data_IF_002819560400
#
_entry.id   IF_002819560400
#
_cell.length_a   1.000
_cell.length_b   1.000
_cell.length_c   1.000
_cell.angle_alpha   90.00
_cell.angle_beta   90.00
_cell.angle_gamma   90.00
#
_symmetry.space_group_name_H-M   'P 1'
#
loop_
_entity.id
_entity.type
_entity.pdbx_description
1 polymer ?
#
# COMPACT_ATOMS: atom_id res chain seq x y z
N UNK A 1 21.33 -9.85 10.38
CA UNK A 1 20.11 -10.19 10.28
C UNK A 1 20.05 -10.49 8.79
N UNK A 2 19.64 -11.79 8.64
CA UNK A 2 20.08 -12.25 7.08
C UNK A 2 18.56 -11.32 6.29
N UNK A 3 18.70 -11.36 5.33
CA UNK A 3 18.01 -10.41 4.94
C UNK A 3 17.15 -11.59 3.67
N UNK A 4 15.68 -11.29 3.62
CA UNK A 4 15.47 -12.33 2.06
C UNK A 4 15.78 -11.44 0.80
N UNK A 5 15.60 -12.35 0.01
CA UNK A 5 15.46 -11.78 -1.17
C UNK A 5 14.30 -11.31 -1.85
N UNK A 6 13.88 -9.89 -1.86
CA UNK A 6 13.20 -9.35 -2.58
C UNK A 6 12.97 -8.75 -4.04
N UNK A 7 11.81 -8.41 -4.56
CA UNK A 7 10.71 -8.35 -6.01
C UNK A 7 10.64 -6.51 -6.00
N UNK A 8 11.33 -6.07 -6.65
CA UNK A 8 10.73 -4.82 -6.91
C UNK A 8 9.05 -4.65 -7.96
N UNK A 9 8.19 -4.48 -7.43
CA UNK A 9 6.45 -4.49 -8.26
C UNK A 9 6.56 -3.23 -9.27
N UNK A 10 6.27 -2.84 -10.46
CA UNK A 10 5.43 -1.78 -10.97
C UNK A 10 4.33 -2.53 -11.48
N UNK A 11 3.50 -2.12 -10.99
CA UNK A 11 2.25 -2.59 -11.49
C UNK A 11 2.13 -1.09 -12.02
N UNK A 12 1.30 -1.40 -13.75
CA UNK A 12 0.61 -0.16 -14.42
C UNK A 12 -0.72 -0.31 -14.49
N UNK A 13 -1.48 1.07 -13.87
CA UNK A 13 -2.93 0.98 -14.15
C UNK A 13 -3.39 1.85 -14.93
N UNK A 14 -4.34 2.21 -15.70
CA UNK A 14 -4.48 2.23 -16.83
C UNK A 14 -6.02 3.66 -16.24
N UNK A 15 -5.74 4.93 -16.94
CA UNK A 15 -6.50 6.09 -16.46
C UNK A 15 -7.71 5.61 -16.19
N UNK A 16 -8.55 5.35 -17.33
CA UNK A 16 -9.76 5.34 -18.13
C UNK A 16 -10.49 4.44 -16.74
N UNK A 17 -9.32 2.86 -16.24
CA UNK A 17 -10.43 2.42 -15.59
C UNK A 17 -10.26 3.08 -14.13
N UNK A 18 -8.92 4.09 -13.53
CA UNK A 18 -9.89 4.52 -12.31
C UNK A 18 -10.56 5.58 -12.32
N UNK A 19 -11.11 5.97 -13.60
CA UNK A 19 -12.33 7.31 -13.68
C UNK A 19 -13.88 5.78 -13.69
N UNK A 20 -13.34 5.50 -14.17
CA UNK A 20 -14.70 4.22 -13.85
C UNK A 20 -15.31 3.92 -12.69
N UNK A 21 -14.00 3.53 -11.97
CA UNK A 21 -14.28 2.93 -10.71
C UNK A 21 -14.69 4.06 -10.24
N UNK A 22 -14.46 5.12 -9.94
CA UNK A 22 -14.71 6.88 -9.37
C UNK A 22 -15.90 6.84 -9.62
N UNK A 23 -15.77 6.92 -10.44
CA UNK A 23 -18.17 7.73 -11.09
C UNK A 23 -19.09 6.10 -10.67
N UNK A 24 -18.52 4.70 -11.48
CA UNK A 24 -19.51 4.03 -10.82
C UNK A 24 -19.83 3.77 -9.26
N UNK A 25 -18.73 4.02 -8.26
CA UNK A 25 -18.64 3.34 -7.28
C UNK A 25 -19.38 4.55 -6.06
N UNK A 26 -19.07 5.98 -6.74
CA UNK A 26 -19.27 6.97 -5.69
C UNK A 26 -18.25 7.36 -4.29
N UNK A 27 -17.80 7.29 -5.09
CA UNK A 27 -16.53 6.74 -4.02
C UNK A 27 -16.12 8.55 -3.38
N UNK A 28 -16.32 8.60 -1.97
CA UNK A 28 -15.77 10.19 -1.21
C UNK A 28 -14.76 9.84 -0.54
N UNK A 29 -14.28 11.22 -0.40
CA UNK A 29 -13.23 11.80 0.92
C UNK A 29 -13.75 12.07 2.00
N UNK A 30 -12.80 11.71 2.95
CA UNK A 30 -12.90 12.19 4.57
C UNK A 30 -13.71 13.35 4.97
N UNK A 31 -13.81 14.18 3.91
CA UNK A 31 -14.54 15.38 3.83
C UNK A 31 -16.18 15.46 2.80
N UNK A 32 -16.21 14.38 2.77
CA UNK A 32 -17.63 14.45 1.75
C UNK A 32 -17.21 14.66 0.50
N UNK A 33 -16.40 15.32 0.33
CA UNK A 33 -15.83 15.61 -1.19
C UNK A 33 -15.44 14.49 -2.60
N UNK A 34 -16.55 14.63 -3.70
CA UNK A 34 -16.19 13.58 -4.47
C UNK A 34 -14.25 13.41 -4.99
N UNK A 35 -14.15 12.24 -5.02
CA UNK A 35 -12.78 11.50 -5.29
C UNK A 35 -12.45 12.15 -6.75
N UNK A 36 -11.68 13.18 -6.92
CA UNK A 36 -11.50 13.99 -8.32
C UNK A 36 -10.58 13.19 -9.11
N UNK A 37 -10.49 12.63 -10.60
CA UNK A 37 -9.45 11.79 -11.15
C UNK A 37 -8.10 12.45 -11.20
N UNK A 38 -8.05 14.29 -11.25
CA UNK A 38 -7.22 14.48 -11.83
C UNK A 38 -6.14 14.72 -10.63
N UNK A 39 -6.77 15.27 -9.49
CA UNK A 39 -5.40 15.14 -8.16
C UNK A 39 -5.62 14.01 -7.22
N UNK A 40 -6.24 12.83 -7.74
CA UNK A 40 -6.04 11.41 -6.70
C UNK A 40 -5.92 10.40 -7.38
N UNK A 41 -5.81 10.27 -9.19
CA UNK A 41 -5.01 9.19 -9.64
C UNK A 41 -3.55 8.66 -9.46
N UNK A 42 -3.18 8.91 -8.69
CA UNK A 42 -1.95 8.30 -8.11
C UNK A 42 -2.17 7.35 -6.76
N UNK A 43 -3.00 8.35 -5.92
CA UNK A 43 -3.76 7.29 -4.77
C UNK A 43 -4.51 6.26 -5.24
N UNK A 44 -5.71 5.97 -5.94
CA UNK A 44 -6.06 5.28 -6.75
C UNK A 44 -5.03 4.11 -7.09
N UNK A 45 -4.22 4.46 -8.23
CA UNK A 45 -3.10 3.84 -8.85
C UNK A 45 -2.36 2.94 -7.80
N UNK A 46 -2.07 3.28 -6.90
CA UNK A 46 -1.39 3.26 -5.73
C UNK A 46 -2.23 1.44 -5.25
N UNK A 47 -3.56 2.39 -4.66
CA UNK A 47 -4.14 1.28 -3.92
C UNK A 47 -4.97 0.07 -4.63
N UNK A 48 -5.33 0.32 -6.17
CA UNK A 48 -5.21 -0.89 -7.11
C UNK A 48 -4.30 -1.62 -6.92
N UNK A 49 -2.91 -1.20 -7.45
CA UNK A 49 -1.52 -1.98 -7.84
C UNK A 49 -1.77 -2.79 -6.36
N UNK A 50 -1.78 -2.11 -5.18
CA UNK A 50 -1.57 -3.04 -3.68
C UNK A 50 -2.40 -3.85 -3.80
N UNK A 51 -4.19 -4.02 -3.96
CA UNK A 51 -4.85 -4.74 -4.33
C UNK A 51 -4.57 -6.11 -4.97
N UNK A 52 -4.10 -5.69 -6.22
CA UNK A 52 -3.39 -6.81 -7.53
C UNK A 52 -2.63 -7.51 -6.73
N UNK A 53 -1.55 -6.86 -6.47
CA UNK A 53 -0.26 -8.08 -5.33
C UNK A 53 -1.10 -8.86 -4.73
N UNK A 54 -1.36 -7.99 -3.71
CA UNK A 54 -1.37 -8.92 -2.92
C UNK A 54 -2.69 -10.04 -3.03
N UNK A 55 -3.39 -9.93 -3.77
CA UNK A 55 -4.08 -11.64 -4.33
C UNK A 55 -3.71 -12.36 -4.93
N UNK A 56 -2.59 -11.70 -6.25
CA UNK A 56 -1.64 -12.75 -7.22
C UNK A 56 -0.44 -13.08 -6.36
N UNK A 57 -0.14 -12.48 -5.07
CA UNK A 57 1.36 -12.98 -5.02
C UNK A 57 0.88 -13.41 -2.70
N UNK A 58 -0.72 -13.64 -2.41
CA UNK A 58 -0.61 -13.97 -1.24
C UNK A 58 -0.53 -12.98 -0.58
N UNK A 59 0.01 -11.82 -0.07
CA UNK A 59 0.46 -11.53 0.51
C UNK A 59 -0.20 -10.94 2.11
N UNK A 60 0.22 -11.22 2.77
CA UNK A 60 -0.62 -11.20 4.18
C UNK A 60 -0.21 -10.21 5.03
N UNK A 61 0.50 -9.54 5.08
CA UNK A 61 1.38 -8.22 5.37
C UNK A 61 1.79 -6.54 4.97
N UNK A 62 1.00 -6.17 5.06
CA UNK A 62 1.88 -4.83 4.12
C UNK A 62 1.42 -3.41 4.80
N UNK A 63 2.36 -3.00 4.65
CA UNK A 63 3.03 -1.30 5.03
C UNK A 63 2.89 -0.38 3.91
N UNK A 64 1.85 0.70 4.06
CA UNK A 64 1.88 1.83 3.24
C UNK A 64 2.41 3.30 3.51
N UNK A 65 3.89 3.36 2.84
CA UNK A 65 4.15 4.82 3.28
C UNK A 65 3.26 6.09 2.35
N UNK A 66 3.17 7.43 3.46
CA UNK A 66 2.46 8.28 2.83
C UNK A 66 3.23 9.39 3.32
N UNK A 67 3.04 10.83 2.63
CA UNK A 67 4.18 12.06 2.80
C UNK A 67 3.18 12.32 4.05
N UNK A 68 2.40 12.57 4.52
CA UNK A 68 1.11 12.92 5.27
C UNK A 68 0.50 12.25 6.41
N UNK A 69 -0.35 12.80 7.46
CA UNK A 69 -1.51 12.03 8.45
C UNK A 69 -2.39 12.08 7.82
N UNK A 70 -3.13 12.94 6.91
CA UNK A 70 -4.09 13.25 6.13
C UNK A 70 -3.74 12.29 5.10
N UNK A 71 -3.18 12.11 4.35
CA UNK A 71 -3.14 11.05 3.01
C UNK A 71 -3.10 9.60 3.73
N UNK A 72 -2.43 9.32 5.07
CA UNK A 72 -2.23 8.22 4.98
C UNK A 72 -3.79 7.82 5.58
N UNK A 73 -4.47 8.34 6.45
CA UNK A 73 -6.11 8.46 6.63
C UNK A 73 -6.91 7.91 5.61
N UNK A 74 -6.55 9.30 4.24
CA UNK A 74 -7.45 9.29 2.98
C UNK A 74 -7.36 7.96 2.36
N UNK A 75 -6.28 7.07 2.22
CA UNK A 75 -5.81 5.69 1.71
C UNK A 75 -6.64 4.85 2.71
N UNK A 76 -6.14 4.92 3.90
CA UNK A 76 -7.39 3.92 4.80
C UNK A 76 -8.82 3.87 4.16
N UNK A 77 -9.26 4.85 4.24
CA UNK A 77 -10.72 5.40 4.14
C UNK A 77 -11.16 4.45 2.82
N UNK A 78 -9.97 4.81 1.56
CA UNK A 78 -10.23 4.80 0.22
C UNK A 78 -10.13 3.00 0.02
N UNK A 79 -9.53 2.62 1.27
CA UNK A 79 -9.44 0.98 1.23
C UNK A 79 -10.78 0.51 1.56
N UNK A 80 -11.23 1.15 3.00
CA UNK A 80 -12.51 0.17 3.22
C UNK A 80 -13.48 0.89 2.62
N UNK A 81 -14.02 2.08 1.53
CA UNK A 81 -14.71 1.82 0.64
C UNK A 81 -14.70 0.85 -0.29
N UNK A 82 -13.01 0.53 -1.30
CA UNK A 82 -13.23 -0.78 -1.76
C UNK A 82 -13.65 -1.86 -1.21
N UNK A 83 -13.60 -2.12 -0.11
CA UNK A 83 -13.85 -3.23 0.47
C UNK A 83 -15.25 -3.67 0.25
N UNK A 84 -16.33 -2.61 0.33
CA UNK A 84 -18.06 -2.85 -0.01
C UNK A 84 -18.33 -2.64 -1.12
N UNK A 85 -17.17 -2.60 -2.19
CA UNK A 85 -17.87 -2.18 -3.79
C UNK A 85 -17.48 -3.65 -5.05
N UNK A 86 -16.55 -4.32 -4.32
CA UNK A 86 -16.40 -4.86 -5.31
C UNK A 86 -15.55 -6.29 -4.54
N UNK A 87 -16.32 -7.77 -4.94
CA UNK A 87 -15.25 -8.73 -4.74
C UNK A 87 -14.43 -9.01 -5.53
N UNK A 88 -14.20 -8.67 -6.39
CA UNK A 88 -12.71 -8.36 -7.58
C UNK A 88 -11.59 -8.03 -7.29
N UNK A 89 -11.67 -7.26 -5.94
CA UNK A 89 -10.45 -6.87 -5.29
C UNK A 89 -10.32 -7.50 -3.98
N UNK A 90 -10.85 -8.69 -3.39
CA UNK A 90 -10.75 -8.71 -2.10
C UNK A 90 -10.95 -8.19 -1.06
N UNK A 91 -10.76 -8.57 0.04
CA UNK A 91 -10.72 -7.49 1.14
C UNK A 91 -9.23 -7.78 1.87
N UNK A 92 -9.21 -6.13 2.30
CA UNK A 92 -7.72 -6.10 3.05
C UNK A 92 -7.95 -5.21 4.38
N UNK A 93 -7.77 -5.89 5.57
CA UNK A 93 -7.99 -4.78 6.36
C UNK A 93 -7.22 -3.85 6.96
N UNK A 94 -7.47 -2.74 7.03
CA UNK A 94 -6.66 -1.03 6.79
C UNK A 94 -6.69 -0.67 8.52
N UNK A 95 -5.42 -0.66 8.66
CA UNK A 95 -5.30 0.17 9.93
C UNK A 95 -4.28 1.48 9.55
N UNK A 96 -4.45 2.69 10.44
CA UNK A 96 -3.41 3.75 10.12
C UNK A 96 -2.88 4.08 11.65
N UNK A 97 -1.35 4.33 11.71
CA UNK A 97 -0.60 4.76 12.49
C UNK A 97 -0.12 6.11 12.08
N UNK A 98 0.28 6.71 13.29
CA UNK A 98 0.91 8.08 13.46
C UNK A 98 1.82 8.31 14.47
N UNK A 99 2.95 9.35 14.17
CA UNK A 99 3.62 9.25 15.06
C UNK A 99 2.92 10.03 16.47
N UNK A 100 1.77 10.82 16.13
CA UNK A 100 0.90 10.99 17.38
C UNK A 100 0.06 10.35 18.37
N UNK A 101 0.20 9.02 17.74
CA UNK A 101 -0.63 7.96 18.63
C UNK A 101 0.12 7.86 19.78
N UNK A 102 -0.33 7.45 20.86
CA UNK A 102 0.38 6.43 22.19
C UNK A 102 0.72 5.48 21.79
N UNK A 103 1.49 4.80 22.35
CA UNK A 103 2.71 3.74 22.22
C UNK A 103 1.59 2.65 22.74
N UNK A 104 0.22 2.54 23.72
CA UNK A 104 -0.19 1.27 23.48
C UNK A 104 -1.02 1.81 22.42
N UNK A 105 -2.07 2.74 22.13
CA UNK A 105 -2.45 2.30 20.67
C UNK A 105 -1.98 2.13 19.19
N UNK A 106 -0.90 1.99 19.16
CA UNK A 106 0.53 1.89 18.49
C UNK A 106 0.36 0.11 18.33
N UNK A 107 0.87 -0.10 20.26
CA UNK A 107 1.00 -1.70 20.13
C UNK A 107 -0.36 -2.58 19.66
N UNK A 108 -1.75 -2.07 20.09
CA UNK A 108 -3.06 -2.50 19.43
C UNK A 108 -3.00 -2.41 17.99
N UNK A 109 -2.69 -1.54 17.36
CA UNK A 109 -2.69 -1.49 15.96
C UNK A 109 -1.65 -2.45 15.42
N UNK A 110 -0.54 -2.72 15.88
CA UNK A 110 0.80 -3.97 15.66
C UNK A 110 -0.24 -5.49 16.06
N UNK A 111 -0.38 -5.36 16.84
CA UNK A 111 -1.27 -6.46 17.31
C UNK A 111 -2.06 -7.23 16.52
N UNK A 112 -3.25 -6.11 16.30
CA UNK A 112 -4.51 -6.43 15.11
C UNK A 112 -3.53 -6.77 13.68
N UNK A 113 -2.65 -6.29 13.25
CA UNK A 113 -2.29 -6.31 11.86
C UNK A 113 -1.60 -7.61 11.98
N UNK A 114 -0.77 -7.99 13.30
CA UNK A 114 -0.72 -9.77 13.01
C UNK A 114 -1.30 -10.85 13.02
N UNK A 115 -2.38 -10.30 13.82
CA UNK A 115 -3.55 -11.60 13.75
C UNK A 115 -4.32 -11.56 12.34
N UNK A 116 -4.77 -10.57 11.29
CA UNK A 116 -5.82 -10.63 10.71
C UNK A 116 -4.62 -10.64 9.37
N UNK A 117 -5.12 -11.31 8.36
CA UNK A 117 -5.02 -11.55 6.88
C UNK A 117 -5.96 -11.10 5.97
N UNK A 118 -5.74 -10.46 4.61
CA UNK A 118 -4.79 -9.79 4.46
C UNK A 118 -4.71 -8.32 5.11
N UNK A 119 -3.72 -8.11 5.87
CA UNK A 119 -3.81 -6.27 6.22
C UNK A 119 -3.27 -5.46 5.71
N UNK A 120 -2.99 -4.15 5.85
CA UNK A 120 -2.38 -3.06 5.56
C UNK A 120 -2.25 -2.17 6.97
N UNK A 121 -0.91 -1.58 7.31
CA UNK A 121 -0.97 -0.41 7.85
C UNK A 121 -0.71 0.72 7.07
N UNK A 122 -1.17 1.90 6.81
CA UNK A 122 -1.37 3.27 6.65
C UNK A 122 -0.52 3.91 7.59
N UNK A 123 0.94 4.62 7.18
CA UNK A 123 1.82 5.43 8.18
C UNK A 123 1.76 6.84 7.05
N UNK A 124 2.45 7.52 8.32
CA UNK A 124 3.14 8.70 7.55
C UNK A 124 4.42 9.08 8.99
N UNK A 125 5.49 8.66 8.25
CA UNK A 125 6.82 8.64 8.94
C UNK A 125 7.08 7.96 10.76
N UNK A 126 5.93 7.67 11.10
CA UNK A 126 6.35 6.37 12.34
C UNK A 126 7.40 5.28 12.26
N UNK A 127 6.84 4.23 11.33
CA UNK A 127 7.12 3.14 10.80
C UNK A 127 8.91 3.00 10.59
N UNK A 128 9.57 4.16 9.98
CA UNK A 128 10.44 4.48 9.57
C UNK A 128 11.60 4.36 11.02
N UNK A 129 11.29 4.25 12.23
CA UNK A 129 12.58 3.83 13.24
C UNK A 129 11.98 3.10 13.85
N UNK A 130 12.48 2.44 14.96
CA UNK A 130 12.11 1.70 15.96
C UNK A 130 11.51 0.37 16.01
N UNK A 131 10.62 0.42 15.16
CA UNK A 131 9.39 -0.62 14.95
C UNK A 131 9.34 -1.83 14.10
N UNK A 132 10.57 -3.22 14.94
CA UNK A 132 10.66 -4.13 14.46
C UNK A 132 9.26 -5.37 14.09
N UNK A 133 8.99 -5.42 13.08
CA UNK A 133 8.21 -6.01 12.54
C UNK A 133 7.95 -6.99 11.35
N UNK A 134 9.00 -7.83 11.65
CA UNK A 134 9.27 -9.26 10.92
C UNK A 134 8.18 -10.44 10.12
N UNK A 135 6.96 -9.57 10.52
CA UNK A 135 5.48 -10.19 9.29
C UNK A 135 5.76 -9.56 8.23
N UNK A 136 6.12 -8.71 7.72
CA UNK A 136 6.14 -7.55 6.94
C UNK A 136 6.30 -8.58 5.19
N UNK A 137 5.59 -8.70 4.51
CA UNK A 137 5.64 -9.25 3.03
C UNK A 137 6.12 -7.89 2.07
N UNK A 138 5.51 -6.69 2.27
CA UNK A 138 5.49 -5.69 1.12
C UNK A 138 5.82 -4.44 1.83
N UNK A 139 5.92 -3.63 1.50
CA UNK A 139 6.13 -2.06 1.48
C UNK A 139 5.50 -1.33 -0.17
N UNK A 140 4.68 -0.20 0.03
CA UNK A 140 4.21 0.10 -0.87
C UNK A 140 4.25 2.14 -0.69
N UNK A 141 5.07 2.78 -1.64
CA UNK A 141 5.46 3.92 -1.46
C UNK A 141 4.28 4.31 -2.39
N UNK A 142 3.23 4.77 -1.63
CA UNK A 142 2.00 5.54 -2.29
C UNK A 142 2.48 7.31 -2.89
N UNK A 143 3.16 7.89 -1.67
CA UNK A 143 3.35 9.00 -2.17
C UNK A 143 5.04 9.14 -2.89
N UNK A 144 5.73 9.51 -3.89
CA UNK A 144 6.62 10.03 -4.17
C UNK A 144 7.82 10.30 -3.04
N UNK A 145 8.74 9.63 -2.98
CA UNK A 145 9.79 9.50 -1.98
C UNK A 145 10.70 10.38 -2.34
N UNK A 146 11.19 11.63 -1.85
CA UNK A 146 12.13 12.16 -1.86
C UNK A 146 13.45 11.84 -1.25
N UNK A 147 13.63 11.16 -0.71
CA UNK A 147 15.06 10.73 0.28
C UNK A 147 15.24 9.16 0.11
N UNK A 148 16.06 8.72 -0.84
CA UNK A 148 16.78 7.12 -0.70
C UNK A 148 16.97 6.37 0.07
N UNK A 149 17.62 7.69 1.56
CA UNK A 149 17.30 6.79 3.02
C UNK A 149 16.06 6.12 3.30
N UNK A 150 15.14 7.20 3.53
CA UNK A 150 13.81 6.60 3.70
C UNK A 150 13.62 5.28 3.47
N UNK A 151 13.89 5.27 1.63
CA UNK A 151 13.37 3.95 0.72
C UNK A 151 14.08 2.94 1.25
N UNK A 152 15.48 3.09 1.51
CA UNK A 152 16.36 1.98 1.56
C UNK A 152 15.66 1.16 3.06
N UNK A 153 16.01 2.22 3.80
CA UNK A 153 15.18 1.40 5.53
C UNK A 153 13.42 0.93 5.18
N UNK A 154 12.98 1.57 5.00
CA UNK A 154 11.69 1.31 4.63
C UNK A 154 11.42 -0.52 4.02
N UNK A 155 12.17 -0.19 2.76
CA UNK A 155 12.61 -2.24 2.04
C UNK A 155 13.49 -2.89 3.19
N UNK A 156 14.23 -2.28 3.48
CA UNK A 156 14.60 -3.37 4.71
C UNK A 156 13.81 -3.67 5.62
N UNK A 157 13.20 -3.27 6.29
CA UNK A 157 11.61 -3.67 7.06
C UNK A 157 11.45 -4.78 6.09
N UNK A 158 10.68 -4.71 5.22
CA UNK A 158 9.76 -5.70 4.07
C UNK A 158 10.85 -7.10 3.68
N UNK A 159 12.52 -6.54 3.68
CA UNK A 159 13.67 -7.88 3.25
C UNK A 159 13.67 -8.91 4.58
N UNK A 160 13.69 -8.38 5.89
CA UNK A 160 13.70 -8.89 6.86
C UNK A 160 13.03 -10.70 6.77
N UNK A 161 13.89 -11.76 7.20
CA UNK A 161 13.39 -12.81 6.93
C UNK A 161 12.62 -13.25 7.90
N UNK A 162 11.43 -13.90 7.79
CA UNK A 162 10.45 -14.49 8.78
C UNK A 162 10.31 -15.83 8.04
N UNK A 163 9.88 -16.90 8.95
CA UNK A 163 9.43 -18.31 8.40
C UNK A 163 8.80 -18.32 7.22
N UNK A 164 8.68 -19.02 6.23
CA UNK A 164 7.82 -18.98 5.33
C UNK A 164 7.78 -18.09 4.25
N UNK A 165 8.39 -16.93 4.14
CA UNK A 165 8.57 -15.68 3.29
C UNK A 165 9.99 -15.98 2.64
N UNK A 166 9.27 -15.86 1.59
CA UNK A 166 10.17 -16.43 0.27
C UNK A 166 10.70 -14.66 0.02
N UNK A 167 10.35 -14.18 -0.63
CA UNK A 167 10.38 -12.76 -0.77
C UNK A 167 9.98 -11.47 -0.20
N UNK A 168 10.62 -10.26 0.11
CA UNK A 168 9.67 -9.21 0.51
C UNK A 168 9.75 -8.62 -1.01
N UNK A 169 8.85 -7.70 -1.18
CA UNK A 169 8.56 -7.02 -2.22
C UNK A 169 8.00 -4.97 -1.77
N UNK A 170 8.23 -4.88 -2.90
CA UNK A 170 8.08 -3.18 -2.86
C UNK A 170 7.37 -2.97 -3.92
N UNK A 171 6.72 -2.04 -3.64
CA UNK A 171 5.85 -1.88 -4.66
C UNK A 171 5.88 -0.42 -5.28
N UNK A 172 5.66 -0.02 -6.53
CA UNK A 172 5.97 1.12 -6.88
C UNK A 172 5.07 1.15 -7.98
N UNK A 173 3.37 1.93 -7.78
CA UNK A 173 2.99 2.47 -8.87
C UNK A 173 2.87 2.85 -10.02
N UNK A 174 2.67 2.75 -11.21
CA UNK A 174 3.04 3.54 -12.43
C UNK A 174 1.61 3.77 -13.18
N UNK A 175 1.51 5.09 -13.81
CA UNK A 175 0.33 5.41 -14.17
C UNK A 175 0.74 5.68 -15.53
N UNK A 176 -0.05 4.49 -16.53
CA UNK A 176 0.11 4.96 -17.61
C UNK A 176 -1.01 5.39 -18.41
N UNK A 177 -1.14 6.35 -19.67
CA UNK A 177 -1.99 6.74 -20.55
C UNK A 177 -2.85 5.81 -21.53
N UNK A 178 -3.78 5.78 -22.03
CA UNK A 178 -4.17 4.78 -23.03
C UNK A 178 -3.43 4.68 -24.44
N UNK A 179 -2.85 5.15 -24.63
CA UNK A 179 -1.94 5.03 -25.97
C UNK A 179 -0.55 4.10 -25.51
N UNK A 180 -0.24 3.78 -24.30
CA UNK A 180 0.65 2.87 -23.85
C UNK A 180 0.32 1.42 -23.37
N UNK A 181 -0.54 0.72 -24.82
CA UNK A 181 -0.83 -0.97 -24.61
C UNK A 181 0.33 -1.36 -24.94
N UNK A 182 1.50 -1.48 -24.15
CA UNK A 182 2.75 -2.42 -24.61
C UNK A 182 3.61 -3.01 -23.18
N UNK A 183 3.13 -4.51 -23.05
CA UNK A 183 4.16 -5.06 -22.30
C UNK A 183 4.24 -5.18 -20.90
N UNK A 184 3.47 -5.75 -20.57
CA UNK A 184 4.39 -6.26 -18.61
C UNK A 184 5.62 -6.64 -18.67
N UNK A 185 6.56 -5.92 -18.49
CA UNK A 185 7.62 -6.61 -18.29
C UNK A 185 7.81 -6.40 -16.52
N UNK A 186 8.36 -7.96 -16.18
CA UNK A 186 8.72 -8.79 -15.01
C UNK A 186 10.27 -8.33 -15.20
N UNK A 187 10.36 -7.22 -14.71
CA UNK A 187 12.02 -7.19 -14.55
C UNK A 187 12.47 -7.52 -13.33
N UNK A 188 12.63 -8.79 -13.39
CA UNK A 188 13.72 -9.92 -11.87
C UNK A 188 15.00 -9.05 -12.04
N UNK A 189 15.84 -8.25 -11.69
CA UNK A 189 17.25 -8.22 -11.11
C UNK A 189 17.05 -9.24 -9.88
#
# INVERSE_FOLDING_TARGET
PVLSNYKIVTNRVNKKYIQDLINENKLVRANNKQWSYDADCSTFASLISLRQLVMQENLKHVVSFHSSIPRSKEFKLLNDQLNTFSSDFGIIHASQISGKDSSGVRKDVLTKFKSIEPSLITNARCLTEGVDIPVIDAVLFADPKNSTVDIVQAAGRAMRKCEGKKYGYIIVPIIVDEDEEGSIHNDSF
#
